data_IF_999257276918
#
_entry.id   IF_999257276918
#
_cell.length_a   1.000
_cell.length_b   1.000
_cell.length_c   1.000
_cell.angle_alpha   90.00
_cell.angle_beta   90.00
_cell.angle_gamma   90.00
#
_symmetry.space_group_name_H-M   'P 1'
#
loop_
_entity.id
_entity.type
_entity.pdbx_description
1 polymer ?
#
# COMPACT_ATOMS: atom_id res chain seq x y z
N UNK A 1 -1.69 19.76 -17.02
CA UNK A 1 -0.35 18.72 -17.56
C UNK A 1 -0.05 18.43 -16.10
N UNK A 2 -0.34 17.48 -15.18
CA UNK A 2 -0.65 17.26 -14.24
C UNK A 2 1.36 17.01 -13.99
N UNK A 3 1.59 17.94 -12.93
CA UNK A 3 2.61 17.71 -12.48
C UNK A 3 2.65 17.35 -11.02
N UNK A 4 1.76 16.32 -10.44
CA UNK A 4 1.38 15.68 -9.46
C UNK A 4 1.94 14.27 -9.34
N UNK A 5 2.50 13.78 -10.69
CA UNK A 5 2.86 12.62 -10.52
C UNK A 5 4.62 13.35 -11.03
N UNK A 6 5.58 13.57 -10.32
CA UNK A 6 7.35 13.55 -10.49
C UNK A 6 7.49 11.71 -10.21
N UNK A 7 7.76 11.06 -11.41
CA UNK A 7 8.25 9.63 -11.03
C UNK A 7 9.60 9.54 -9.77
N UNK A 8 9.43 8.96 -9.24
CA UNK A 8 10.75 8.93 -8.15
C UNK A 8 10.56 9.46 -7.05
N UNK A 9 10.04 11.03 -6.65
CA UNK A 9 9.70 11.38 -5.16
C UNK A 9 9.24 10.69 -4.46
N UNK A 10 9.71 10.28 -3.50
CA UNK A 10 9.28 9.48 -2.16
C UNK A 10 9.42 10.71 -0.70
N UNK A 11 8.31 10.80 -0.13
CA UNK A 11 7.40 9.86 -0.34
C UNK A 11 5.84 10.71 -1.52
N UNK A 12 5.14 9.97 -1.76
CA UNK A 12 4.34 10.45 -3.18
C UNK A 12 3.65 11.59 -2.29
N UNK A 13 3.06 12.93 -3.24
CA UNK A 13 2.09 13.54 -2.49
C UNK A 13 0.70 13.00 -3.30
N UNK A 14 -0.08 13.12 -2.36
CA UNK A 14 -1.61 12.68 -2.97
C UNK A 14 -2.72 13.63 -2.66
N UNK A 15 -3.86 13.57 -3.36
CA UNK A 15 -4.97 14.60 -3.36
C UNK A 15 -5.42 13.95 -1.51
N UNK A 16 -6.34 15.52 -1.55
CA UNK A 16 -7.18 15.22 -0.06
C UNK A 16 -8.06 13.91 -0.15
N UNK A 17 -8.98 13.53 -1.30
CA UNK A 17 -9.53 12.58 -1.60
C UNK A 17 -8.78 11.23 -1.23
N UNK A 18 -7.41 10.64 -1.97
CA UNK A 18 -6.71 10.09 -1.62
C UNK A 18 -6.55 9.23 -0.17
N UNK A 19 -6.46 10.89 0.58
CA UNK A 19 -6.08 10.98 1.82
C UNK A 19 -7.38 9.86 2.85
N UNK A 20 -8.58 10.61 2.43
CA UNK A 20 -9.72 10.64 3.24
C UNK A 20 -9.43 8.92 2.79
N UNK A 21 -9.36 8.60 1.53
CA UNK A 21 -9.77 7.10 0.61
C UNK A 21 -9.04 6.03 1.60
N UNK A 22 -7.53 6.15 2.36
CA UNK A 22 -6.81 5.45 3.07
C UNK A 22 -6.91 5.52 4.49
N UNK A 23 -7.72 6.18 5.19
CA UNK A 23 -8.41 6.61 6.29
C UNK A 23 -9.76 5.54 5.97
N UNK A 24 -10.49 5.88 5.38
CA UNK A 24 -11.73 4.54 5.32
C UNK A 24 -11.38 3.28 4.80
N UNK A 25 -10.31 3.20 3.93
CA UNK A 25 -9.53 1.49 4.19
C UNK A 25 -8.77 1.30 5.14
N UNK A 26 -8.25 2.28 5.70
CA UNK A 26 -7.63 1.52 7.14
C UNK A 26 -8.81 0.85 8.09
N UNK A 27 -10.14 1.02 8.57
CA UNK A 27 -11.51 0.73 9.15
C UNK A 27 -12.08 -0.17 8.51
N UNK A 28 -12.30 -0.07 7.24
CA UNK A 28 -12.63 -1.26 6.07
C UNK A 28 -11.64 -2.69 6.26
N UNK A 29 -10.57 -2.43 6.24
CA UNK A 29 -9.34 -3.58 6.47
C UNK A 29 -9.51 -4.25 7.22
N UNK A 30 -9.68 -3.33 8.89
CA UNK A 30 -9.53 -3.99 9.98
C UNK A 30 -10.81 -4.59 10.42
N UNK A 31 -12.34 -4.33 9.88
CA UNK A 31 -13.26 -5.15 10.12
C UNK A 31 -13.55 -6.07 9.24
N UNK A 32 -12.69 -5.89 7.88
CA UNK A 32 -12.56 -7.51 6.84
C UNK A 32 -12.27 -8.04 7.71
N UNK A 33 -10.97 -8.10 8.24
CA UNK A 33 -9.83 -8.85 8.51
C UNK A 33 -10.41 -9.79 9.92
N UNK A 34 -11.19 -9.14 10.62
CA UNK A 34 -11.94 -9.50 12.17
C UNK A 34 -12.79 -10.54 11.40
N UNK A 35 -13.96 -10.16 10.22
CA UNK A 35 -14.72 -11.12 10.02
C UNK A 35 -14.25 -12.65 9.35
N UNK A 36 -13.28 -12.25 8.85
CA UNK A 36 -12.54 -13.48 7.94
C UNK A 36 -12.05 -15.06 9.56
N UNK A 37 -12.03 -14.39 10.44
CA UNK A 37 -12.23 -15.40 11.63
C UNK A 37 -10.37 -16.31 11.45
N UNK A 38 -9.54 -15.75 10.85
CA UNK A 38 -8.20 -16.52 10.57
C UNK A 38 -7.90 -17.80 9.47
N UNK A 39 -9.08 -17.28 8.58
CA UNK A 39 -8.56 -18.11 7.30
C UNK A 39 -7.46 -17.39 7.05
N UNK A 40 -7.08 -19.03 6.16
CA UNK A 40 -5.60 -19.27 5.11
C UNK A 40 -6.08 -17.92 3.83
N UNK A 41 -6.57 -16.52 4.55
CA UNK A 41 -6.49 -15.60 3.33
C UNK A 41 -5.30 -14.68 2.97
N UNK A 42 -5.26 -14.75 1.92
CA UNK A 42 -4.11 -13.72 1.03
C UNK A 42 -4.78 -12.35 0.99
N UNK A 43 -3.90 -11.27 1.24
CA UNK A 43 -4.34 -9.36 0.80
C UNK A 43 -3.12 -9.49 -0.32
N UNK A 44 -4.10 -9.08 -1.41
CA UNK A 44 -3.57 -8.82 -2.76
C UNK A 44 -3.56 -7.30 -2.79
N UNK A 45 -2.63 -6.33 -3.52
CA UNK A 45 -2.34 -5.15 -3.50
C UNK A 45 -2.01 -5.05 -5.13
N UNK A 46 -2.56 -4.76 -6.42
CA UNK A 46 -1.83 -4.80 -7.67
C UNK A 46 -1.61 -3.60 -7.90
N UNK A 47 -1.47 -2.50 -7.56
CA UNK A 47 -1.53 -1.08 -7.73
C UNK A 47 -0.51 -0.68 -6.13
N UNK A 48 0.52 -1.58 -5.72
CA UNK A 48 1.18 -1.09 -4.47
C UNK A 48 2.00 0.31 -4.72
N UNK A 49 1.87 1.58 -3.90
CA UNK A 49 2.86 2.77 -3.72
C UNK A 49 3.72 2.16 -2.93
N UNK A 50 4.14 3.42 -2.27
CA UNK A 50 5.60 3.32 -1.84
C UNK A 50 5.47 3.31 -0.12
N UNK A 51 4.44 2.66 0.00
CA UNK A 51 3.81 2.45 1.61
C UNK A 51 3.64 3.35 2.38
N UNK A 52 3.84 5.08 2.13
CA UNK A 52 3.59 6.23 2.34
C UNK A 52 3.48 7.41 1.35
N UNK A 53 2.69 7.87 2.15
CA UNK A 53 2.38 9.30 1.11
C UNK A 53 2.24 10.68 1.82
N UNK A 54 2.10 11.50 1.69
CA UNK A 54 2.14 13.04 2.33
C UNK A 54 0.75 13.43 1.46
N UNK A 55 -0.37 14.41 2.40
CA UNK A 55 -1.45 14.92 2.20
C UNK A 55 -1.34 16.27 1.55
N UNK A 56 -1.52 16.34 0.09
CA UNK A 56 -0.94 18.19 -0.20
C UNK A 56 -1.91 18.74 0.11
N UNK A 57 -0.86 20.22 0.73
CA UNK A 57 -1.28 21.68 1.52
C UNK A 57 -1.46 20.86 2.64
N UNK A 58 -0.57 20.09 3.41
CA UNK A 58 0.00 19.25 4.31
C UNK A 58 1.15 19.08 4.59
N UNK A 59 1.63 18.90 5.26
CA UNK A 59 2.93 18.03 5.83
C UNK A 59 2.53 16.88 6.69
N UNK A 60 1.68 16.16 6.62
CA UNK A 60 0.38 15.23 6.91
C UNK A 60 1.07 13.81 6.73
N UNK A 61 2.40 13.31 6.91
CA UNK A 61 2.90 11.80 6.56
C UNK A 61 1.75 11.16 6.85
N UNK A 62 0.82 9.93 5.84
CA UNK A 62 0.17 8.84 5.93
C UNK A 62 0.59 7.42 5.69
N UNK A 63 0.31 6.50 5.80
CA UNK A 63 0.52 5.34 5.66
C UNK A 63 -0.05 4.66 4.49
N UNK A 64 -0.11 4.66 3.81
CA UNK A 64 -0.38 4.00 1.94
C UNK A 64 -1.37 2.27 2.37
N UNK A 65 -2.08 2.01 1.78
CA UNK A 65 -2.58 0.59 1.31
C UNK A 65 -1.82 -0.44 2.09
N UNK A 66 -0.70 -0.76 1.81
CA UNK A 66 0.31 -1.79 2.43
C UNK A 66 -0.03 -2.04 3.76
N UNK A 67 0.79 -0.96 4.22
CA UNK A 67 1.46 -0.53 5.63
C UNK A 67 0.35 -0.65 6.90
N UNK A 68 -1.20 -0.22 6.06
CA UNK A 68 -2.52 -0.33 6.86
C UNK A 68 -3.06 -1.52 6.65
N UNK A 69 -2.79 -2.91 5.91
CA UNK A 69 -3.32 -3.70 5.55
C UNK A 69 -2.43 -5.11 6.23
N UNK A 70 -0.98 -4.12 6.30
CA UNK A 70 -0.05 -4.99 6.88
C UNK A 70 -0.19 -4.66 8.96
N UNK A 71 -1.12 -4.16 9.30
CA UNK A 71 -1.12 -3.50 10.28
C UNK A 71 -2.48 -4.17 10.89
N UNK A 72 -3.69 -4.20 10.22
CA UNK A 72 -4.47 -5.26 10.54
C UNK A 72 -4.47 -6.24 11.62
N UNK A 73 -5.88 -6.12 12.37
CA UNK A 73 -6.08 -7.92 13.34
C UNK A 73 -7.33 -8.10 13.08
N UNK A 74 -7.53 -9.56 12.60
CA UNK A 74 -6.11 -10.54 12.60
C UNK A 74 -5.29 -10.43 11.57
N UNK A 75 -4.61 -10.93 11.46
CA UNK A 75 -3.39 -10.84 10.59
C UNK A 75 -3.74 -11.47 9.06
N UNK A 76 -3.56 -11.28 7.89
CA UNK A 76 -3.67 -11.92 6.72
C UNK A 76 -2.51 -13.15 6.81
N UNK A 77 -2.90 -14.08 5.79
CA UNK A 77 -2.05 -15.79 6.17
C UNK A 77 -0.56 -15.24 5.14
N UNK A 78 -0.73 -14.21 4.19
CA UNK A 78 -0.33 -13.26 3.04
C UNK A 78 -0.38 -12.73 2.50
N UNK A 79 1.09 -11.41 2.04
CA UNK A 79 0.67 -10.07 1.52
C UNK A 79 1.32 -10.66 0.04
N UNK A 80 1.03 -10.36 -0.56
CA UNK A 80 1.69 -9.43 -2.17
C UNK A 80 1.12 -8.59 -2.85
N UNK A 81 2.36 -7.82 -3.31
CA UNK A 81 2.18 -5.85 -3.33
C UNK A 81 3.22 -6.14 -4.82
N UNK A 82 2.20 -5.88 -5.86
CA UNK A 82 2.63 -5.06 -7.39
C UNK A 82 2.66 -4.00 -7.10
N UNK A 83 4.17 -3.34 -7.66
CA UNK A 83 4.42 -2.17 -7.55
C UNK A 83 5.31 -1.74 -8.55
N UNK A 84 5.09 -1.14 -9.22
CA UNK A 84 5.38 -0.58 -10.76
C UNK A 84 6.80 -0.28 -10.59
N UNK A 85 7.29 0.65 -9.79
CA UNK A 85 8.06 2.02 -9.78
C UNK A 85 9.77 1.22 -8.78
N UNK A 86 10.51 1.02 -9.47
CA UNK A 86 11.82 0.19 -8.83
C UNK A 86 11.87 0.88 -7.30
N UNK A 87 11.83 2.13 -7.61
CA UNK A 87 12.19 3.14 -6.24
C UNK A 87 10.88 2.73 -5.30
N UNK A 88 10.13 2.45 -5.36
CA UNK A 88 8.96 2.56 -4.72
C UNK A 88 8.90 1.09 -4.03
N UNK A 89 9.43 -0.24 -4.78
CA UNK A 89 9.95 -1.44 -4.45
C UNK A 89 10.77 -1.50 -2.66
N UNK A 90 12.11 -0.51 -3.29
CA UNK A 90 13.09 -0.51 -2.29
C UNK A 90 12.69 0.19 -1.09
N UNK A 91 11.95 1.00 -1.25
CA UNK A 91 11.21 1.76 0.15
C UNK A 91 10.04 1.17 0.72
N UNK A 92 9.40 0.43 0.09
CA UNK A 92 8.52 -0.32 0.91
C UNK A 92 9.30 -1.94 1.17
N UNK A 93 9.81 -2.00 0.67
CA UNK A 93 11.16 -2.85 1.71
C UNK A 93 11.68 -2.68 3.09
N UNK A 94 12.42 -1.71 2.96
CA UNK A 94 12.23 -0.79 3.80
C UNK A 94 11.31 -0.52 5.12
N UNK A 95 10.23 -0.34 4.88
CA UNK A 95 9.33 0.00 5.42
C UNK A 95 8.45 -1.37 6.10
N UNK A 96 8.28 -2.34 5.25
CA UNK A 96 8.43 -3.73 5.63
C UNK A 96 8.74 -4.37 6.52
N UNK A 97 10.38 -4.49 6.07
CA UNK A 97 11.04 -5.52 7.27
C UNK A 97 11.13 -5.49 8.35
N UNK A 98 10.57 -3.92 9.58
CA UNK A 98 10.11 -4.41 10.78
C UNK A 98 8.83 -5.09 11.32
N UNK A 99 8.15 -5.39 10.32
CA UNK A 99 6.89 -6.24 10.24
C UNK A 99 6.92 -7.72 9.41
N UNK A 100 8.08 -7.93 8.94
CA UNK A 100 7.68 -8.96 7.98
C UNK A 100 8.65 -10.19 9.22
N UNK A 101 7.24 -11.36 8.61
CA UNK A 101 7.46 -12.54 9.72
C UNK A 101 7.37 -13.47 8.37
N UNK A 102 8.63 -13.32 7.40
CA UNK A 102 8.46 -14.27 6.34
C UNK A 102 6.75 -14.23 5.32
N UNK A 103 5.98 -13.57 5.50
CA UNK A 103 4.84 -13.74 4.53
C UNK A 103 4.33 -12.67 3.70
N UNK A 104 5.48 -11.69 3.14
CA UNK A 104 5.45 -10.31 2.36
C UNK A 104 5.99 -10.73 0.95
N UNK A 105 5.28 -10.89 0.04
CA UNK A 105 5.55 -10.84 -1.10
C UNK A 105 5.63 -9.44 -2.12
N UNK A 106 7.02 -9.35 -2.29
CA UNK A 106 7.08 -7.40 -3.78
C UNK A 106 7.44 -8.41 -4.85
N UNK A 107 6.54 -8.05 -5.57
CA UNK A 107 6.73 -8.33 -7.49
C UNK A 107 6.62 -6.83 -7.89
N UNK A 108 7.93 -6.41 -8.67
CA UNK A 108 7.86 -5.62 -9.82
C UNK A 108 7.51 -5.64 -10.71
N UNK A 109 6.23 -4.76 -10.86
CA UNK A 109 5.58 -5.29 -12.15
C UNK A 109 4.47 -4.09 -13.05
N UNK A 110 3.92 -4.53 -14.10
CA UNK A 110 2.74 -3.49 -14.41
C UNK A 110 1.65 -4.56 -14.24
N UNK A 111 0.61 -4.40 -14.39
CA UNK A 111 -0.65 -4.73 -14.41
C UNK A 111 -1.92 -4.24 -15.05
N UNK A 112 -1.61 -3.18 -15.55
CA UNK A 112 -1.77 -2.70 -16.71
C UNK A 112 -1.81 -3.29 -18.22
N UNK A 113 -2.73 -4.06 -19.12
CA UNK A 113 -2.70 -4.82 -20.02
C UNK A 113 -2.50 -3.32 -21.17
N UNK A 114 -1.58 -3.71 -22.20
CA UNK A 114 -1.44 -2.69 -23.34
C UNK A 114 -2.00 -3.13 -24.46
N UNK A 115 -2.68 -4.35 -24.33
CA UNK A 115 -3.54 -4.74 -25.83
C UNK A 115 -4.95 -4.34 -25.79
N UNK A 116 -5.50 -3.44 -25.38
CA UNK A 116 -7.23 -2.81 -25.12
C UNK A 116 -6.87 -2.06 -26.51
#
# INVERSE_FOLDING_TARGET
>A
MDELNIPGKIPRQIRKWTCHKLECFADYIEAYAKTLRNTNCCYLELYAGCGSCVCKGTDCRIEDSELRALKAKPKFAKYIFVVRNPQNVENLKRLTAPLDTGNIEIITGNCISEKV
#
